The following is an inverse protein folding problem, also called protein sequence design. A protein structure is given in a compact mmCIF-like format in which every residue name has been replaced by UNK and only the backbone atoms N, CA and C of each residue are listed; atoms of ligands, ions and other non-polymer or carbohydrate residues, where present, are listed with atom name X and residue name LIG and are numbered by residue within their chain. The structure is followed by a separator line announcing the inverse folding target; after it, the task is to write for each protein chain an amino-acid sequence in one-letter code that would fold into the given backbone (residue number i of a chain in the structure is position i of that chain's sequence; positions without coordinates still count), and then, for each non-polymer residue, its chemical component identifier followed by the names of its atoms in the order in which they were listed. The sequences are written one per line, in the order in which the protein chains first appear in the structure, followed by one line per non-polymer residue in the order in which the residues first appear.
data_IF_902086147536
#
_entry.id   IF_902086147536
#
_cell.length_a   1.000
_cell.length_b   1.000
_cell.length_c   1.000
_cell.angle_alpha   90.00
_cell.angle_beta   90.00
_cell.angle_gamma   90.00
#
_symmetry.space_group_name_H-M   'P 1'
#
loop_
_entity.id
_entity.type
_entity.pdbx_description
1 polymer ?
#
# COMPACT_ATOMS: atom_id res chain seq x y z
N UNK A 1 -17.46 8.66 -75.54
CA UNK A 1 -16.39 8.35 -74.29
C UNK A 1 -17.23 6.80 -74.18
N UNK A 2 -17.23 5.83 -74.96
CA UNK A 2 -17.38 4.36 -74.95
C UNK A 2 -16.19 3.42 -73.64
N UNK A 3 -16.25 3.86 -72.81
CA UNK A 3 -14.99 2.46 -71.77
C UNK A 3 -15.64 1.36 -72.25
N UNK A 4 -14.37 0.40 -72.94
CA UNK A 4 -14.36 -1.06 -73.40
C UNK A 4 -14.82 -1.63 -71.99
N UNK A 5 -15.70 -2.08 -72.41
CA UNK A 5 -16.46 -3.68 -71.00
C UNK A 5 -15.49 -4.26 -70.94
N UNK A 6 -14.44 -5.10 -71.63
CA UNK A 6 -13.95 -5.48 -71.84
C UNK A 6 -12.64 -5.42 -71.23
N UNK A 7 -12.22 -4.16 -71.37
CA UNK A 7 -11.27 -3.55 -70.11
C UNK A 7 -11.40 -3.84 -68.97
N UNK A 8 -12.76 -3.18 -68.65
CA UNK A 8 -13.04 -2.72 -66.97
C UNK A 8 -13.31 -4.45 -66.87
N UNK A 9 -13.83 -4.70 -67.22
CA UNK A 9 -14.39 -6.71 -66.58
C UNK A 9 -11.95 -7.59 -66.07
N UNK A 10 -11.42 -7.48 -67.29
CA UNK A 10 -10.03 -7.97 -66.85
C UNK A 10 -9.52 -7.10 -65.95
N UNK A 11 -9.55 -5.88 -65.53
CA UNK A 11 -9.17 -4.97 -64.73
C UNK A 11 -9.83 -5.41 -63.29
N UNK A 12 -11.17 -5.74 -63.67
CA UNK A 12 -12.15 -5.84 -62.07
C UNK A 12 -11.69 -7.71 -61.86
N UNK A 13 -11.62 -8.44 -62.63
CA UNK A 13 -11.04 -9.48 -62.58
C UNK A 13 -9.56 -10.03 -62.32
N UNK A 14 -8.72 -9.08 -62.41
CA UNK A 14 -7.30 -9.26 -61.80
C UNK A 14 -7.08 -8.54 -60.47
N UNK A 15 -7.84 -7.36 -60.45
CA UNK A 15 -8.06 -6.54 -58.77
C UNK A 15 -8.58 -7.63 -57.93
N UNK A 16 -9.80 -8.62 -58.26
CA UNK A 16 -10.42 -9.84 -57.36
C UNK A 16 -9.11 -11.01 -57.26
N UNK A 17 -8.45 -11.29 -58.32
CA UNK A 17 -7.74 -12.33 -58.05
C UNK A 17 -6.40 -11.73 -57.06
N UNK A 18 -5.66 -10.27 -56.84
CA UNK A 18 -5.21 -9.50 -55.97
C UNK A 18 -5.80 -9.76 -54.75
N UNK A 19 -6.63 -9.43 -54.12
CA UNK A 19 -7.74 -9.23 -53.03
C UNK A 19 -7.65 -10.98 -52.94
N UNK A 20 -7.82 -11.71 -53.52
CA UNK A 20 -8.20 -12.84 -53.18
C UNK A 20 -6.72 -13.41 -52.55
N UNK A 21 -5.36 -13.26 -52.97
CA UNK A 21 -4.05 -13.53 -52.19
C UNK A 21 -3.78 -12.82 -51.29
N UNK A 22 -4.30 -11.03 -51.64
CA UNK A 22 -3.43 -10.08 -50.54
C UNK A 22 -4.30 -10.79 -49.03
N UNK A 23 -5.68 -10.48 -49.10
CA UNK A 23 -6.36 -10.99 -47.86
C UNK A 23 -5.95 -12.04 -47.09
N UNK A 24 -5.83 -13.36 -47.43
CA UNK A 24 -5.02 -14.46 -46.62
C UNK A 24 -3.68 -14.32 -46.13
N UNK A 25 -2.85 -13.18 -47.07
CA UNK A 25 -1.33 -13.22 -46.55
C UNK A 25 -1.68 -11.87 -45.14
N UNK A 26 -2.72 -10.82 -45.36
CA UNK A 26 -3.01 -9.51 -44.41
C UNK A 26 -4.02 -10.40 -43.21
N UNK A 27 -4.54 -11.50 -43.21
CA UNK A 27 -5.05 -11.92 -42.20
C UNK A 27 -4.16 -12.59 -41.46
N UNK A 28 -3.25 -13.36 -41.70
CA UNK A 28 -1.93 -14.31 -41.24
C UNK A 28 -0.91 -13.51 -40.72
N UNK A 29 -0.63 -12.36 -41.05
CA UNK A 29 -0.04 -10.82 -41.03
C UNK A 29 -0.66 -10.66 -39.31
N UNK A 30 -2.08 -10.16 -39.24
CA UNK A 30 -2.62 -9.53 -38.69
C UNK A 30 -2.31 -10.72 -37.42
N UNK A 31 -3.09 -12.08 -37.65
CA UNK A 31 -2.81 -12.89 -36.75
C UNK A 31 -1.33 -13.00 -36.15
N UNK A 32 -0.73 -12.78 -36.72
CA UNK A 32 0.72 -13.26 -36.21
C UNK A 32 1.44 -12.40 -35.10
N UNK A 33 0.50 -10.94 -36.12
CA UNK A 33 0.81 -9.73 -34.59
C UNK A 33 0.38 -9.81 -33.55
N UNK A 34 -1.27 -10.21 -33.58
CA UNK A 34 -2.31 -10.16 -32.63
C UNK A 34 -1.94 -11.49 -31.30
N UNK A 35 -1.28 -12.62 -32.07
CA UNK A 35 -0.32 -13.58 -30.99
C UNK A 35 0.95 -13.33 -30.35
N UNK A 36 1.40 -12.56 -31.11
CA UNK A 36 2.86 -12.21 -30.72
C UNK A 36 2.62 -10.97 -29.00
N UNK A 37 1.41 -9.91 -29.89
CA UNK A 37 1.00 -8.96 -28.55
C UNK A 37 0.42 -9.71 -27.54
N UNK A 38 -0.29 -10.75 -27.77
CA UNK A 38 -0.74 -11.43 -26.21
C UNK A 38 0.05 -12.21 -25.77
N UNK A 39 1.19 -12.75 -26.43
CA UNK A 39 2.50 -13.23 -25.81
C UNK A 39 2.92 -12.47 -24.65
N UNK A 40 3.65 -11.34 -25.26
CA UNK A 40 4.47 -10.21 -24.68
C UNK A 40 3.32 -10.09 -23.35
N UNK A 41 1.83 -9.30 -23.67
CA UNK A 41 1.12 -9.56 -22.35
C UNK A 41 1.24 -10.54 -21.52
N UNK A 42 0.86 -11.81 -21.76
CA UNK A 42 1.13 -13.18 -20.63
C UNK A 42 2.12 -12.96 -19.77
N UNK A 43 3.32 -12.86 -20.71
CA UNK A 43 4.59 -12.92 -20.25
C UNK A 43 5.28 -11.54 -18.91
N UNK A 44 3.96 -10.36 -19.22
CA UNK A 44 4.45 -8.88 -18.60
C UNK A 44 3.48 -9.65 -17.35
N UNK A 45 2.38 -10.38 -17.68
CA UNK A 45 1.63 -10.85 -16.40
C UNK A 45 2.35 -11.58 -15.36
N UNK A 46 2.96 -12.90 -16.04
CA UNK A 46 3.78 -13.70 -15.12
C UNK A 46 4.76 -12.93 -14.42
N UNK A 47 5.73 -12.01 -15.49
CA UNK A 47 6.44 -11.36 -14.36
C UNK A 47 6.19 -10.43 -13.27
N UNK A 48 4.88 -9.98 -13.46
CA UNK A 48 4.15 -9.37 -12.61
C UNK A 48 3.44 -10.44 -11.16
N UNK A 49 3.00 -11.37 -11.35
CA UNK A 49 2.71 -12.66 -10.48
C UNK A 49 3.90 -13.36 -9.81
N UNK A 50 5.05 -13.06 -10.21
CA UNK A 50 6.36 -13.70 -9.77
C UNK A 50 7.03 -12.62 -8.58
N UNK A 51 7.05 -11.25 -9.10
CA UNK A 51 6.97 -10.17 -7.90
C UNK A 51 6.38 -9.98 -6.76
N UNK A 52 5.21 -10.05 -6.91
CA UNK A 52 4.21 -10.47 -6.21
C UNK A 52 4.51 -11.58 -5.02
N UNK A 53 4.55 -12.81 -5.77
CA UNK A 53 5.36 -13.85 -4.59
C UNK A 53 6.12 -13.69 -3.57
N UNK A 54 7.49 -12.92 -4.78
CA UNK A 54 8.83 -12.32 -4.11
C UNK A 54 8.50 -11.34 -2.69
N UNK A 55 7.65 -10.32 -3.27
CA UNK A 55 6.53 -9.57 -1.79
C UNK A 55 6.52 -10.54 -0.75
N UNK A 56 5.70 -11.39 -1.34
CA UNK A 56 5.11 -11.92 -0.02
C UNK A 56 5.90 -13.11 1.10
N UNK A 57 6.74 -13.60 0.48
CA UNK A 57 8.40 -13.95 0.97
C UNK A 57 9.08 -12.79 1.71
N UNK A 58 8.70 -11.78 1.68
CA UNK A 58 10.03 -10.98 2.09
C UNK A 58 9.17 -10.24 3.45
N UNK A 59 7.38 -10.20 3.35
CA UNK A 59 6.46 -10.21 4.39
C UNK A 59 6.98 -9.82 5.96
N UNK A 60 6.95 -11.06 6.08
CA UNK A 60 7.72 -11.61 7.72
C UNK A 60 8.74 -10.87 8.05
N UNK A 61 10.02 -10.78 7.45
CA UNK A 61 11.05 -9.86 7.27
C UNK A 61 10.68 -8.60 7.55
N UNK A 62 10.28 -7.88 6.77
CA UNK A 62 9.57 -6.29 6.90
C UNK A 62 8.59 -6.08 8.26
N UNK A 63 7.64 -7.05 8.60
CA UNK A 63 7.00 -6.79 9.87
C UNK A 63 7.64 -6.97 10.62
N UNK A 64 9.04 -7.90 10.71
CA UNK A 64 9.38 -7.88 12.14
C UNK A 64 10.09 -6.74 12.15
N UNK A 65 10.46 -6.44 11.63
CA UNK A 65 11.60 -5.55 11.79
C UNK A 65 11.13 -3.93 11.91
N UNK A 66 9.99 -3.47 11.63
CA UNK A 66 8.87 -2.39 11.78
C UNK A 66 7.99 -2.99 13.38
N UNK A 67 8.35 -4.11 13.92
CA UNK A 67 7.49 -4.37 14.95
C UNK A 67 8.78 -4.23 16.20
N UNK A 68 9.85 -4.14 15.44
CA UNK A 68 11.31 -4.44 16.53
C UNK A 68 11.47 -2.80 16.70
N UNK A 69 11.46 -2.13 16.18
CA UNK A 69 11.46 -0.73 15.66
C UNK A 69 10.67 0.31 16.95
N UNK A 70 9.12 0.23 16.32
CA UNK A 70 8.43 0.36 17.85
C UNK A 70 8.57 -0.23 18.99
N UNK A 71 9.08 -1.49 19.15
CA UNK A 71 9.55 -2.01 20.53
C UNK A 71 10.76 -1.23 21.15
N UNK A 72 11.50 -0.26 19.76
CA UNK A 72 13.12 0.39 20.38
C UNK A 72 12.82 1.93 20.92
N UNK A 73 11.67 2.18 19.93
CA UNK A 73 10.94 3.30 20.26
C UNK A 73 10.36 3.52 21.20
N UNK A 74 9.50 2.89 21.87
CA UNK A 74 8.51 2.14 23.21
C UNK A 74 9.65 2.57 24.37
N UNK A 75 10.63 1.54 24.35
CA UNK A 75 11.61 1.40 25.53
C UNK A 75 12.10 2.98 25.35
N UNK A 76 12.90 3.56 24.63
CA UNK A 76 13.45 4.81 24.55
C UNK A 76 12.37 5.78 25.35
N UNK A 77 11.23 6.04 24.98
CA UNK A 77 10.38 6.72 25.46
C UNK A 77 10.10 6.56 26.84
N UNK A 78 9.78 4.90 27.31
CA UNK A 78 9.64 4.12 28.58
C UNK A 78 10.81 5.21 29.46
N UNK A 79 12.31 5.36 28.78
CA UNK A 79 13.39 5.58 29.42
C UNK A 79 13.16 7.37 29.95
N UNK A 80 12.50 7.90 28.72
CA UNK A 80 12.07 9.03 28.94
C UNK A 80 11.74 9.68 29.90
N UNK A 81 10.51 9.10 29.89
CA UNK A 81 8.88 8.99 30.78
C UNK A 81 9.44 8.80 32.43
N UNK A 82 10.54 7.95 32.35
CA UNK A 82 11.03 7.77 33.69
C UNK A 82 11.90 8.69 34.37
N UNK A 83 12.96 9.25 33.74
CA UNK A 83 13.78 10.61 34.08
C UNK A 83 12.41 11.84 34.55
N UNK A 84 11.55 11.85 33.06
CA UNK A 84 10.39 12.87 33.39
C UNK A 84 9.73 12.94 34.89
N UNK A 85 9.12 11.77 35.08
CA UNK A 85 8.73 10.99 36.67
C UNK A 85 9.44 11.89 37.48
N UNK A 86 10.61 11.19 37.54
CA UNK A 86 11.38 11.66 38.58
C UNK A 86 11.54 13.13 39.02
N UNK A 87 11.93 13.97 37.78
CA UNK A 87 11.52 15.34 37.92
C UNK A 87 10.89 16.40 38.31
N UNK A 88 9.37 15.34 37.56
CA UNK A 88 8.04 15.70 38.34
C UNK A 88 7.84 15.54 39.73
N UNK A 89 8.24 14.26 40.62
CA UNK A 89 8.21 13.94 41.72
C UNK A 89 8.75 14.76 42.76
N UNK A 90 9.87 15.30 42.19
CA UNK A 90 10.88 16.72 42.75
C UNK A 90 10.13 17.91 42.46
N UNK A 91 9.73 18.31 41.36
CA UNK A 91 9.04 19.57 41.01
C UNK A 91 7.35 19.67 41.64
N UNK A 92 6.70 18.60 41.61
CA UNK A 92 5.68 18.92 41.99
C UNK A 92 5.26 19.28 43.68
N UNK A 93 5.79 18.73 44.46
CA UNK A 93 5.90 18.80 45.52
C UNK A 93 6.53 20.37 46.24
N UNK A 94 7.46 20.66 45.51
CA UNK A 94 8.02 22.07 45.39
C UNK A 94 6.65 23.20 45.52
N UNK A 95 6.01 23.07 43.86
CA UNK A 95 4.99 23.90 43.50
C UNK A 95 3.49 23.88 44.70
N UNK A 96 3.41 22.74 45.07
CA UNK A 96 2.41 22.52 46.47
C UNK A 96 2.89 22.91 47.64
N UNK A 97 4.05 23.17 48.11
CA UNK A 97 4.66 23.55 48.95
C UNK A 97 4.43 25.58 48.86
N UNK A 98 5.43 25.68 48.04
CA UNK A 98 4.63 27.48 47.34
C UNK A 98 3.68 28.11 47.03
N UNK A 99 2.53 26.72 46.69
CA UNK A 99 0.89 27.30 46.71
C UNK A 99 0.53 27.07 48.18
N UNK A 100 0.97 26.19 49.15
CA UNK A 100 0.38 26.34 50.49
C UNK A 100 0.93 27.39 51.18
N UNK A 101 1.93 28.27 51.02
CA UNK A 101 2.73 29.28 51.43
C UNK A 101 1.75 30.19 50.75
N UNK A 102 1.60 30.36 49.78
CA UNK A 102 0.73 31.50 49.28
C UNK A 102 -0.55 31.42 50.08
N UNK A 103 -1.36 30.50 50.25
CA UNK A 103 -2.48 30.26 50.62
C UNK A 103 -2.67 30.74 52.10
N UNK A 104 -1.37 30.67 53.20
CA UNK A 104 -1.37 30.65 54.46
C UNK A 104 -1.25 32.15 54.55
N UNK A 105 -1.18 33.23 53.54
CA UNK A 105 -0.51 34.71 53.23
C UNK A 105 -2.39 35.06 54.19
N UNK A 106 -2.41 36.58 55.23
CA UNK A 106 -3.74 36.82 55.63
C UNK A 106 -4.23 37.48 54.85
N UNK A 107 -5.47 36.88 54.81
CA UNK A 107 -6.99 37.07 53.78
C UNK A 107 -6.65 38.30 53.81
N UNK A 108 -6.80 38.71 51.99
CA UNK A 108 -6.48 39.90 51.59
C UNK A 108 -5.09 40.43 50.94
N UNK A 109 -4.68 39.48 51.40
CA UNK A 109 -2.76 39.38 50.34
C UNK A 109 -2.32 38.32 49.96
N UNK A 110 -3.31 37.26 49.91
CA UNK A 110 -3.41 35.82 49.03
C UNK A 110 -3.16 36.31 47.44
N UNK A 111 -2.55 36.02 46.70
CA UNK A 111 -2.14 36.28 45.63
C UNK A 111 -2.56 34.77 44.08
N UNK A 112 -4.41 35.28 43.98
CA UNK A 112 -4.86 34.02 43.34
C UNK A 112 -4.27 33.54 42.09
N UNK A 113 -4.09 34.72 41.40
CA UNK A 113 -3.36 34.20 40.07
C UNK A 113 -2.25 33.37 40.02
N UNK A 114 -1.20 33.64 41.00
CA UNK A 114 -0.27 32.78 41.38
C UNK A 114 -0.53 31.36 41.77
N UNK A 115 -1.43 30.96 42.54
CA UNK A 115 -2.01 29.90 42.86
C UNK A 115 -2.48 28.78 42.09
N UNK A 116 -3.13 29.80 40.78
CA UNK A 116 -3.88 29.11 39.54
C UNK A 116 -2.83 28.66 38.51
N UNK A 117 -1.38 29.33 38.52
CA UNK A 117 -0.60 29.23 37.53
C UNK A 117 0.10 28.11 38.16
N UNK A 118 0.54 27.94 39.81
CA UNK A 118 1.17 26.56 39.99
C UNK A 118 0.45 25.46 39.87
N UNK A 119 -1.27 25.71 39.94
CA UNK A 119 -2.09 24.62 39.57
C UNK A 119 -1.97 24.20 38.62
N UNK A 120 -2.13 24.76 37.43
CA UNK A 120 -1.98 24.58 36.29
C UNK A 120 -0.65 23.84 35.87
N UNK A 121 0.43 24.35 36.32
CA UNK A 121 2.01 24.10 35.61
C UNK A 121 2.31 22.45 36.51
N UNK A 122 1.06 22.11 37.77
CA UNK A 122 1.49 21.18 38.20
C UNK A 122 0.53 20.17 37.50
N UNK A 123 -1.02 20.25 36.93
CA UNK A 123 -1.32 19.17 35.99
C UNK A 123 -0.98 19.10 34.30
N UNK A 124 -0.18 20.30 34.01
CA UNK A 124 0.28 19.92 32.86
C UNK A 124 1.28 18.99 33.00
N UNK A 125 2.34 18.96 34.06
CA UNK A 125 3.25 18.08 34.33
C UNK A 125 2.99 16.53 34.23
N UNK A 126 1.14 16.46 35.07
CA UNK A 126 0.77 15.43 34.83
C UNK A 126 0.03 14.58 33.76
N UNK A 127 -0.62 15.82 32.86
CA UNK A 127 -0.86 15.61 31.66
C UNK A 127 0.33 14.54 30.70
N UNK A 128 1.20 15.65 31.13
CA UNK A 128 2.35 14.94 29.71
C UNK A 128 2.85 13.60 30.32
N UNK A 129 2.97 13.76 31.34
CA UNK A 129 3.22 12.32 32.06
C UNK A 129 2.41 11.39 31.22
N UNK A 130 1.30 11.32 31.50
CA UNK A 130 0.01 10.38 31.45
C UNK A 130 -0.30 10.39 29.37
N UNK A 131 0.13 11.36 28.43
CA UNK A 131 0.54 11.28 27.07
C UNK A 131 1.13 10.46 26.86
N UNK A 132 2.26 10.38 27.51
CA UNK A 132 3.52 9.46 27.34
C UNK A 132 3.23 7.77 27.92
N UNK A 133 2.66 8.04 28.76
CA UNK A 133 1.78 6.52 28.65
C UNK A 133 1.15 6.16 27.91
N UNK A 134 0.12 6.71 27.53
CA UNK A 134 -0.83 6.31 26.23
C UNK A 134 0.21 6.22 24.76
N UNK A 135 1.07 6.71 24.60
CA UNK A 135 1.69 6.56 23.54
C UNK A 135 2.76 5.50 23.96
N UNK A 136 3.21 5.13 24.62
CA UNK A 136 3.83 4.40 25.37
C UNK A 136 3.30 2.32 25.19
N UNK A 137 1.96 2.93 25.53
CA UNK A 137 1.40 2.09 25.23
C UNK A 137 0.52 1.35 23.58
N UNK A 138 -0.02 2.46 23.36
CA UNK A 138 -0.16 2.61 21.84
C UNK A 138 0.96 1.72 20.83
N UNK A 139 2.12 2.28 21.02
CA UNK A 139 3.35 1.55 20.30
C UNK A 139 3.12 0.12 20.47
N UNK A 140 3.44 -0.48 21.97
CA UNK A 140 3.67 -1.68 21.91
C UNK A 140 2.22 -2.72 21.60
N UNK A 141 1.21 -2.05 21.57
CA UNK A 141 -0.21 -2.64 21.25
C UNK A 141 0.09 -2.65 19.25
N UNK A 142 0.19 -1.80 18.67
CA UNK A 142 0.73 -1.70 17.64
C UNK A 142 1.59 -2.87 16.97
N UNK A 143 2.99 -2.79 17.61
CA UNK A 143 3.73 -3.70 17.55
C UNK A 143 3.10 -5.12 17.54
N UNK A 144 2.60 -5.70 18.75
CA UNK A 144 2.26 -6.98 18.95
C UNK A 144 1.00 -7.40 17.96
N UNK A 145 0.05 -6.37 17.26
CA UNK A 145 -0.82 -6.47 16.35
C UNK A 145 0.07 -6.62 15.34
N UNK A 146 0.65 -6.06 14.77
CA UNK A 146 1.93 -6.43 13.71
C UNK A 146 2.29 -7.72 13.70
N UNK A 147 3.05 -8.20 14.65
CA UNK A 147 3.54 -9.62 14.59
C UNK A 147 2.73 -10.74 14.74
N UNK A 148 1.25 -10.29 15.01
CA UNK A 148 0.25 -11.76 15.35
C UNK A 148 -0.89 -11.65 14.16
N UNK A 149 -1.07 -10.24 13.07
CA UNK A 149 -1.90 -10.02 12.52
C UNK A 149 -1.41 -9.62 11.28
N UNK A 150 -0.35 -8.72 11.27
CA UNK A 150 0.44 -7.98 10.41
C UNK A 150 0.69 -8.93 9.35
N UNK A 151 1.37 -9.61 9.13
CA UNK A 151 1.65 -10.79 8.25
C UNK A 151 0.91 -11.70 7.47
N UNK A 152 -0.13 -11.97 8.35
CA UNK A 152 -1.28 -12.12 7.50
C UNK A 152 -2.40 -11.50 6.82
N UNK A 153 -2.62 -10.15 7.18
CA UNK A 153 -3.60 -9.64 6.56
C UNK A 153 -2.30 -8.70 5.21
N UNK A 154 -1.41 -8.33 5.14
CA UNK A 154 -0.37 -8.25 4.04
C UNK A 154 -0.83 -9.53 3.19
N UNK A 155 -0.59 -10.70 3.62
CA UNK A 155 -0.24 -11.97 2.51
C UNK A 155 -1.86 -11.78 1.97
N UNK A 156 -2.49 -11.60 2.49
CA UNK A 156 -4.15 -11.91 2.01
C UNK A 156 -4.60 -10.88 1.12
N UNK A 157 -4.03 -9.75 1.16
CA UNK A 157 -4.16 -8.52 -0.37
C UNK A 157 -3.28 -9.01 -1.22
N UNK A 158 -2.13 -9.62 -0.89
CA UNK A 158 -1.24 -10.19 -2.10
C UNK A 158 -1.53 -11.25 -2.72
N UNK A 159 -2.17 -12.22 -1.70
CA UNK A 159 -2.75 -13.02 -2.68
C UNK A 159 -4.39 -13.04 -3.34
N UNK A 160 -4.97 -12.19 -3.57
CA UNK A 160 -6.00 -11.54 -3.73
C UNK A 160 -5.56 -11.34 -5.00
N UNK A 161 -4.06 -10.31 -5.00
CA UNK A 161 -3.77 -9.25 -6.25
C UNK A 161 -3.78 -10.94 -7.45
N UNK A 162 -2.66 -12.13 -6.77
CA UNK A 162 -1.96 -13.06 -7.39
C UNK A 162 -2.96 -13.57 -8.49
N UNK A 163 -4.26 -13.94 -7.39
CA UNK A 163 -5.43 -14.63 -8.05
C UNK A 163 -6.24 -13.78 -8.61
N UNK A 164 -6.48 -12.92 -8.96
CA UNK A 164 -7.04 -11.35 -10.02
C UNK A 164 -5.95 -11.40 -11.57
N UNK A 165 -4.25 -11.80 -11.11
CA UNK A 165 -3.35 -11.73 -12.21
C UNK A 165 -3.54 -12.91 -13.07
N UNK A 166 -3.77 -14.39 -12.04
CA UNK A 166 -3.54 -15.42 -12.50
C UNK A 166 -5.04 -15.67 -13.66
N UNK A 167 -6.63 -15.02 -12.84
CA UNK A 167 -7.46 -15.02 -13.89
C UNK A 167 -7.34 -14.31 -15.09
N UNK A 168 -6.83 -13.10 -14.92
CA UNK A 168 -6.19 -12.38 -16.47
C UNK A 168 -5.29 -13.12 -17.38
N UNK A 169 -4.23 -13.77 -16.66
CA UNK A 169 -3.69 -15.14 -17.46
C UNK A 169 -4.33 -16.04 -18.59
N UNK A 170 -5.18 -16.42 -17.49
CA UNK A 170 -6.14 -17.42 -17.99
C UNK A 170 -7.03 -16.72 -19.35
N UNK A 171 -7.24 -15.94 -19.36
CA UNK A 171 -7.94 -15.60 -20.09
C UNK A 171 -7.43 -14.66 -21.13
N UNK A 172 -6.58 -14.49 -21.62
CA UNK A 172 -5.80 -13.99 -22.49
C UNK A 172 -4.55 -15.02 -23.23
N UNK A 173 -4.30 -16.37 -22.48
CA UNK A 173 -4.27 -17.96 -22.71
C UNK A 173 -5.21 -18.37 -23.37
N UNK A 174 -6.65 -18.45 -23.37
CA UNK A 174 -8.13 -18.27 -23.80
C UNK A 174 -7.98 -18.32 -25.32
N UNK A 175 -7.43 -16.35 -25.33
CA UNK A 175 -7.77 -15.76 -26.29
C UNK A 175 -7.27 -16.12 -27.50
N UNK A 176 -5.51 -16.16 -26.80
CA UNK A 176 -4.47 -17.00 -27.68
C UNK A 176 -5.01 -18.67 -28.10
N UNK A 177 -5.63 -19.09 -27.59
CA UNK A 177 -5.78 -20.66 -28.11
C UNK A 177 -7.31 -20.74 -28.97
N UNK A 178 -8.11 -19.55 -29.17
CA UNK A 178 -9.31 -19.19 -29.66
C UNK A 178 -8.33 -18.42 -31.06
N UNK A 179 -7.61 -17.66 -31.11
CA UNK A 179 -7.33 -17.21 -32.18
C UNK A 179 -6.40 -18.12 -33.37
N UNK A 180 -5.61 -19.20 -32.46
CA UNK A 180 -5.40 -20.10 -32.81
C UNK A 180 -5.94 -21.31 -33.68
N UNK A 181 -7.31 -21.14 -32.87
CA UNK A 181 -8.21 -21.83 -33.59
C UNK A 181 -8.72 -22.02 -34.55
N UNK A 182 -9.31 -20.78 -34.72
CA UNK A 182 -9.82 -20.28 -35.72
C UNK A 182 -9.16 -20.04 -37.24
N UNK A 183 -8.23 -20.29 -37.29
CA UNK A 183 -7.30 -20.50 -38.69
C UNK A 183 -7.51 -22.15 -39.19
N UNK A 184 -7.78 -23.02 -38.46
CA UNK A 184 -7.91 -24.51 -39.33
C UNK A 184 -9.78 -24.48 -40.10
N UNK A 185 -10.65 -23.65 -39.71
CA UNK A 185 -11.71 -23.51 -39.95
C UNK A 185 -11.95 -22.74 -41.60
N UNK A 186 -11.14 -21.58 -42.00
CA UNK A 186 -11.44 -20.88 -43.71
C UNK A 186 -10.48 -21.54 -44.19
N UNK A 187 -10.04 -23.07 -44.67
CA UNK A 187 -9.55 -23.54 -45.49
C UNK A 187 -10.97 -24.73 -45.82
#
# INVERSE_FOLDING_TARGET
MSLNIREITTLAFSASALIAVAFPALFYLNKYVTLKCLDKRIALLEDKRCSRYLLIADIPKQIRHRAELLREQAIKLTQEKLLFEKEANKTIPKLQVLMWFERCKEDGKVNKEVVEEYLEAINNIREQIWKMEEEIKRMRMESNDLMKNGARKARDILKAEIEEIERQIFIERNRHKSIEGRTLKWW
#
